data_IF_818699529536
#
_entry.id   IF_818699529536
#
_cell.length_a   1.000
_cell.length_b   1.000
_cell.length_c   1.000
_cell.angle_alpha   90.00
_cell.angle_beta   90.00
_cell.angle_gamma   90.00
#
_symmetry.space_group_name_H-M   'P 1'
#
loop_
_entity.id
_entity.type
_entity.pdbx_description
1 polymer ?
#
# COMPACT_ATOMS: atom_id res chain seq x y z
N UNK A 1 14.09 -13.15 5.78
CA UNK A 1 12.32 -13.46 5.44
C UNK A 1 11.76 -12.41 6.35
N UNK A 2 10.59 -11.90 5.83
CA UNK A 2 9.54 -11.26 6.90
C UNK A 2 8.40 -11.71 6.21
N UNK A 3 7.43 -11.94 6.83
CA UNK A 3 6.01 -12.28 6.50
C UNK A 3 5.28 -11.56 7.49
N UNK A 4 3.88 -10.85 6.43
CA UNK A 4 3.28 -9.95 7.34
C UNK A 4 1.47 -10.39 6.80
N UNK A 5 1.03 -10.49 7.50
CA UNK A 5 -0.44 -10.90 7.71
C UNK A 5 -1.68 -10.06 7.81
N UNK A 6 -2.38 -9.28 6.92
CA UNK A 6 -3.00 -8.44 7.57
C UNK A 6 -3.92 -8.36 5.95
N UNK A 7 -5.38 -7.29 5.81
CA UNK A 7 -5.67 -6.99 4.98
C UNK A 7 -4.87 -6.40 3.61
N UNK A 8 -5.39 -6.87 2.48
CA UNK A 8 -4.74 -6.33 1.11
C UNK A 8 -5.40 -6.08 0.09
N UNK A 9 -4.56 -4.81 -0.49
CA UNK A 9 -5.40 -4.36 -1.93
C UNK A 9 -4.36 -4.50 -2.74
N UNK A 10 -4.28 -5.06 -4.09
CA UNK A 10 -3.63 -5.06 -4.78
C UNK A 10 -3.91 -4.70 -6.54
N UNK A 11 -3.44 -4.48 -7.67
CA UNK A 11 -3.67 -4.87 -9.14
C UNK A 11 -2.89 -5.97 -9.05
N UNK A 12 -3.75 -7.16 -10.08
CA UNK A 12 -2.31 -7.75 -10.06
C UNK A 12 -2.04 -7.83 -11.48
N UNK A 13 -2.24 -6.93 -12.41
CA UNK A 13 -1.86 -6.59 -13.75
C UNK A 13 -1.73 -5.43 -13.73
N UNK A 14 -0.50 -5.21 -14.71
CA UNK A 14 -0.43 -3.70 -14.60
C UNK A 14 -1.44 -3.06 -15.72
N UNK A 15 -2.22 -3.74 -16.58
CA UNK A 15 -3.04 -2.96 -17.37
C UNK A 15 -4.93 -3.68 -16.51
N UNK A 16 -4.79 -4.33 -15.41
CA UNK A 16 -5.75 -3.83 -14.75
C UNK A 16 -6.24 -2.82 -13.94
N UNK A 17 -7.47 -1.93 -14.45
CA UNK A 17 -8.04 -1.32 -13.94
C UNK A 17 -8.91 -1.38 -12.38
N UNK A 18 -9.34 -2.48 -12.45
CA UNK A 18 -9.83 -2.74 -10.76
C UNK A 18 -8.74 -3.42 -9.80
N UNK A 19 -9.12 -3.00 -8.52
CA UNK A 19 -8.09 -3.84 -7.64
C UNK A 19 -9.22 -4.73 -7.10
N UNK A 20 -7.83 -6.08 -6.63
CA UNK A 20 -8.25 -7.32 -6.12
C UNK A 20 -8.50 -6.87 -4.74
N UNK A 21 -8.92 -6.95 -3.65
CA UNK A 21 -9.23 -7.23 -1.98
C UNK A 21 -9.13 -8.41 -1.48
N UNK A 22 -8.43 -8.63 -0.43
CA UNK A 22 -8.30 -9.66 0.68
C UNK A 22 -8.37 -9.12 1.65
N UNK A 23 -9.64 -9.86 2.34
CA UNK A 23 -9.78 -9.36 3.80
C UNK A 23 -8.34 -10.33 4.83
N UNK A 24 -7.46 -11.02 4.48
CA UNK A 24 -7.08 -11.83 5.01
C UNK A 24 -6.24 -12.60 4.05
N UNK A 25 -4.65 -11.77 3.85
CA UNK A 25 -3.45 -11.61 3.06
C UNK A 25 -2.05 -12.15 3.91
N UNK A 26 -0.68 -12.31 2.81
CA UNK A 26 0.27 -12.85 3.22
C UNK A 26 1.16 -12.14 2.28
N UNK A 27 2.11 -11.36 2.65
CA UNK A 27 3.31 -11.18 1.98
C UNK A 27 4.34 -11.66 2.63
N UNK A 28 5.42 -11.82 1.76
CA UNK A 28 6.61 -12.52 2.28
C UNK A 28 7.42 -11.94 1.24
N UNK A 29 8.43 -10.84 1.80
CA UNK A 29 9.64 -10.47 1.64
C UNK A 29 11.04 -11.23 2.26
N UNK A 30 11.93 -10.87 0.99
CA UNK A 30 13.42 -11.27 1.70
C UNK A 30 14.28 -10.73 0.41
N UNK A 31 15.50 -9.93 1.66
CA UNK A 31 16.17 -8.71 0.97
C UNK A 31 15.66 -7.47 -0.36
N UNK A 32 14.80 -7.07 0.10
CA UNK A 32 14.06 -6.36 0.00
C UNK A 32 13.28 -6.33 -1.38
N UNK A 33 13.07 -7.57 -1.43
CA UNK A 33 12.00 -8.22 -2.79
C UNK A 33 11.14 -8.88 -2.36
N UNK A 34 9.90 -9.03 -3.17
CA UNK A 34 8.84 -9.19 -3.08
C UNK A 34 9.10 -10.66 -3.21
N UNK A 35 8.97 -12.08 -2.29
CA UNK A 35 9.43 -13.25 -2.44
C UNK A 35 7.78 -13.62 -3.25
N UNK A 36 6.97 -14.08 -2.68
CA UNK A 36 5.27 -14.42 -2.70
C UNK A 36 3.81 -13.35 -2.03
N UNK A 37 3.33 -13.26 -2.25
CA UNK A 37 2.17 -12.46 -1.75
C UNK A 37 0.79 -13.61 -2.52
N UNK A 38 -0.42 -13.25 -1.63
CA UNK A 38 -1.84 -13.87 -1.77
C UNK A 38 -2.60 -14.00 -0.72
N UNK A 39 -3.37 -14.41 -0.99
CA UNK A 39 -4.60 -14.57 0.29
C UNK A 39 -4.03 -15.80 1.13
N UNK A 40 -4.27 -15.32 2.56
CA UNK A 40 -3.60 -16.52 3.65
C UNK A 40 -3.85 -17.68 3.34
N UNK A 41 -5.43 -17.85 2.77
CA UNK A 41 -5.95 -19.40 2.70
C UNK A 41 -5.38 -20.48 2.06
N UNK A 42 -4.82 -19.38 0.86
CA UNK A 42 -3.32 -20.30 -0.42
C UNK A 42 -1.93 -20.48 0.40
N UNK A 43 -1.73 -20.28 1.28
CA UNK A 43 -0.11 -20.14 1.94
C UNK A 43 -0.45 -21.25 2.89
N UNK A 44 -2.05 -21.32 3.87
CA UNK A 44 -2.37 -22.18 4.65
C UNK A 44 -2.41 -24.01 3.37
N UNK A 45 -3.38 -23.91 2.59
CA UNK A 45 -3.03 -25.07 2.13
C UNK A 45 -2.02 -25.85 1.06
N UNK A 46 -0.78 -24.75 0.75
CA UNK A 46 0.55 -24.98 0.87
C UNK A 46 1.34 -25.92 1.90
N UNK A 47 0.87 -25.20 3.21
CA UNK A 47 1.48 -26.25 4.12
C UNK A 47 2.30 -25.13 5.09
N UNK A 48 2.21 -23.46 4.94
CA UNK A 48 2.93 -22.61 5.33
C UNK A 48 2.33 -22.53 6.82
N UNK A 49 3.37 -22.03 7.77
CA UNK A 49 2.63 -21.92 9.21
C UNK A 49 2.18 -19.94 9.36
N UNK A 50 1.04 -20.36 9.27
CA UNK A 50 0.43 -18.84 9.55
C UNK A 50 1.19 -18.18 10.94
N UNK A 51 1.24 -19.19 11.68
CA UNK A 51 1.96 -18.38 13.28
C UNK A 51 2.80 -17.85 13.45
N UNK A 52 3.76 -17.62 11.94
CA UNK A 52 5.06 -16.94 12.14
C UNK A 52 5.23 -15.09 11.16
N UNK A 53 3.87 -15.42 11.26
CA UNK A 53 3.82 -14.17 10.26
C UNK A 53 3.37 -12.83 11.44
N UNK A 54 3.84 -12.02 11.06
CA UNK A 54 3.63 -10.77 11.45
C UNK A 54 2.05 -10.21 11.40
N UNK A 55 1.11 -10.53 12.46
CA UNK A 55 -0.47 -10.55 12.14
C UNK A 55 -0.95 -8.82 12.40
N UNK A 56 -1.65 -8.28 11.74
CA UNK A 56 -2.03 -7.20 11.96
C UNK A 56 -3.38 -6.76 11.05
N UNK A 57 -4.38 -7.50 11.42
CA UNK A 57 -5.64 -7.71 11.49
C UNK A 57 -6.28 -6.30 11.02
N UNK A 58 -5.90 -5.56 11.74
CA UNK A 58 -6.83 -3.88 11.31
C UNK A 58 -5.84 -3.44 10.06
N UNK A 59 -4.53 -3.54 10.28
CA UNK A 59 -3.63 -3.13 8.31
C UNK A 59 -4.24 -3.50 7.27
N UNK A 60 -3.97 -2.58 6.54
CA UNK A 60 -4.45 -2.43 4.96
C UNK A 60 -3.58 -2.21 4.19
N UNK A 61 -2.71 -3.34 3.88
CA UNK A 61 -1.56 -3.33 2.64
C UNK A 61 -1.69 -2.37 1.51
N UNK A 62 -0.82 -1.94 1.48
CA UNK A 62 -1.16 -1.07 -1.04
C UNK A 62 0.59 -1.25 -1.04
N UNK A 63 -0.08 -1.26 -2.29
CA UNK A 63 1.44 -1.32 -3.18
C UNK A 63 2.27 0.12 -2.71
N UNK A 64 3.51 0.38 -3.07
CA UNK A 64 3.94 1.64 -2.76
C UNK A 64 3.20 2.53 -3.37
N UNK A 65 2.78 3.88 -3.47
CA UNK A 65 2.27 4.69 -4.12
C UNK A 65 3.65 5.51 -5.00
N UNK A 66 2.97 5.79 -6.49
CA UNK A 66 4.02 6.30 -7.01
C UNK A 66 3.10 8.06 -7.68
N UNK A 67 3.55 8.91 -7.48
CA UNK A 67 2.93 10.45 -7.61
C UNK A 67 3.76 11.05 -8.93
N UNK A 68 3.69 10.67 -10.20
CA UNK A 68 3.92 11.20 -11.23
C UNK A 68 4.59 12.77 -11.29
N UNK A 69 3.60 13.82 -10.14
CA UNK A 69 3.69 14.66 -10.62
C UNK A 69 3.55 15.19 -9.09
N UNK A 70 4.69 15.66 -8.53
CA UNK A 70 4.44 16.09 -6.73
C UNK A 70 5.45 17.48 -6.76
N UNK A 71 5.25 18.47 -6.00
CA UNK A 71 6.03 19.48 -5.48
C UNK A 71 6.21 19.35 -4.09
N UNK A 72 7.56 18.91 -4.19
CA UNK A 72 7.90 18.98 -2.92
C UNK A 72 7.85 20.01 -1.97
N UNK A 73 8.33 21.00 -1.99
CA UNK A 73 7.84 22.40 -1.06
C UNK A 73 6.23 22.33 -0.31
N UNK A 74 5.72 21.44 -1.37
CA UNK A 74 3.82 21.34 -0.88
C UNK A 74 3.28 19.84 -0.32
N UNK A 75 4.31 19.68 0.12
CA UNK A 75 4.21 17.96 0.41
C UNK A 75 3.05 18.37 1.97
N UNK A 76 3.72 19.05 2.72
CA UNK A 76 3.16 19.46 4.20
C UNK A 76 1.44 20.51 4.38
N UNK A 77 1.21 20.56 2.82
CA UNK A 77 0.29 21.36 2.52
C UNK A 77 -0.45 20.95 1.91
N UNK A 78 -0.86 19.55 1.68
CA UNK A 78 -1.51 18.85 1.00
C UNK A 78 -2.90 18.74 1.32
N UNK A 79 -4.07 18.79 0.58
CA UNK A 79 -5.26 19.62 1.24
C UNK A 79 -5.58 20.08 1.91
N UNK A 80 -4.63 21.34 1.78
CA UNK A 80 -4.88 22.26 2.43
C UNK A 80 -6.38 22.68 1.96
N UNK A 81 -7.25 23.66 2.70
CA UNK A 81 -8.06 24.25 2.33
C UNK A 81 -7.95 25.37 1.01
N UNK A 82 -8.96 24.66 0.22
CA UNK A 82 -8.56 25.68 -1.41
C UNK A 82 -9.37 27.12 -1.30
N UNK A 83 -8.79 28.25 -1.98
CA UNK A 83 -8.67 29.25 -2.25
C UNK A 83 -8.57 29.42 -3.67
N UNK A 84 -8.70 30.86 -4.09
CA UNK A 84 -8.20 30.82 -5.81
C UNK A 84 -6.86 30.12 -5.91
N UNK A 85 -6.20 29.67 -7.04
CA UNK A 85 -4.71 29.24 -7.25
C UNK A 85 -3.51 30.16 -6.35
N UNK A 86 -3.49 30.86 -6.90
CA UNK A 86 -2.44 32.50 -6.71
C UNK A 86 -2.57 32.33 -5.15
N UNK A 87 -3.95 32.98 -4.67
CA UNK A 87 -4.17 33.16 -3.25
C UNK A 87 -3.21 32.03 -2.63
N UNK A 88 -3.85 30.52 -2.93
CA UNK A 88 -3.37 29.35 -1.80
C UNK A 88 -1.89 28.93 -2.20
N UNK A 89 -1.16 29.31 -3.21
CA UNK A 89 0.37 29.42 -3.41
C UNK A 89 0.76 30.59 -2.56
N UNK A 90 0.42 31.30 -2.60
CA UNK A 90 0.86 32.52 -1.61
C UNK A 90 0.63 32.22 -0.03
N UNK A 91 -0.40 31.60 0.45
CA UNK A 91 -0.55 31.40 1.79
C UNK A 91 -0.19 30.25 2.27
N UNK A 92 0.35 29.33 1.62
CA UNK A 92 0.55 27.76 1.72
C UNK A 92 1.91 27.23 1.43
N UNK A 93 2.39 28.11 0.51
CA UNK A 93 3.17 27.79 -0.11
C UNK A 93 4.72 28.65 -0.27
N UNK A 94 4.50 29.86 -0.44
CA UNK A 94 5.61 30.83 -0.58
C UNK A 94 5.53 31.66 1.00
#
# INVERSE_FOLDING_TARGET
>A
MRAIRSRAIHWPSSNDQEPEYFDDAVLITENGLIRDFGPAVRFEAEGFDLSCCEHHPSWLMLPGWIDAHLHFPQVDVLASYGTQLLEWLEQYTF
#
